data_IF_274734929182
#
_entry.id   IF_274734929182
#
_cell.length_a   1.000
_cell.length_b   1.000
_cell.length_c   1.000
_cell.angle_alpha   90.00
_cell.angle_beta   90.00
_cell.angle_gamma   90.00
#
_symmetry.space_group_name_H-M   'P 1'
#
loop_
_entity.id
_entity.type
_entity.pdbx_description
1 polymer ?
#
# COMPACT_ATOMS: atom_id res chain seq x y z
N UNK A 1 12.00 19.13 0.89
CA UNK A 1 11.69 18.15 1.79
C UNK A 1 10.94 16.66 1.18
N UNK A 2 11.61 15.44 1.31
CA UNK A 2 11.06 14.77 0.41
C UNK A 2 10.36 13.88 1.52
N UNK A 3 8.86 13.30 0.90
CA UNK A 3 8.52 12.46 1.55
C UNK A 3 8.09 10.84 0.89
N UNK A 4 8.07 9.95 2.08
CA UNK A 4 7.32 8.24 2.13
C UNK A 4 6.62 8.79 2.22
N UNK A 5 5.09 7.73 1.46
CA UNK A 5 4.21 7.34 1.75
C UNK A 5 3.82 6.01 1.86
N UNK A 6 3.54 5.12 2.77
CA UNK A 6 3.21 3.83 2.64
C UNK A 6 1.43 3.48 2.54
N UNK A 7 1.05 3.57 1.74
CA UNK A 7 -0.08 3.12 1.37
C UNK A 7 -0.21 1.88 1.69
N UNK A 8 -1.02 1.54 3.11
CA UNK A 8 -1.21 0.18 2.96
C UNK A 8 -3.02 -0.38 2.66
N UNK A 9 -3.07 -1.58 2.03
CA UNK A 9 -4.53 -1.95 2.13
C UNK A 9 -4.39 -3.45 1.47
N UNK A 10 -5.51 -3.95 1.84
CA UNK A 10 -5.95 -5.15 1.18
C UNK A 10 -6.53 -5.48 0.08
N UNK A 11 -6.42 -6.79 -1.00
CA UNK A 11 -6.61 -6.86 -1.86
C UNK A 11 -8.28 -5.89 -2.10
N UNK A 12 -8.71 -5.41 -3.52
CA UNK A 12 -10.26 -5.03 -3.64
C UNK A 12 -10.68 -3.93 -3.14
N UNK A 13 -9.85 -2.95 -2.70
CA UNK A 13 -9.68 -1.41 -1.49
C UNK A 13 -9.36 -0.65 -2.61
N UNK A 14 -9.37 -0.73 -3.91
CA UNK A 14 -9.21 0.36 -4.84
C UNK A 14 -7.92 1.05 -4.92
N UNK A 15 -6.78 0.15 -4.53
CA UNK A 15 -5.28 0.71 -4.24
C UNK A 15 -4.92 1.24 -5.62
N UNK A 16 -4.51 0.08 -6.49
CA UNK A 16 -4.72 0.35 -7.82
C UNK A 16 -5.16 2.05 -8.50
N UNK A 17 -6.38 2.38 -8.03
CA UNK A 17 -6.94 3.59 -8.41
C UNK A 17 -6.00 4.64 -7.92
N UNK A 18 -5.70 4.80 -6.01
CA UNK A 18 -5.58 5.43 -5.66
C UNK A 18 -3.75 5.38 -5.68
N UNK A 19 -2.78 4.25 -6.57
CA UNK A 19 -1.82 4.32 -6.84
C UNK A 19 -1.98 5.38 -8.72
N UNK A 20 -2.54 5.04 -9.47
CA UNK A 20 -2.92 5.97 -10.79
C UNK A 20 -3.20 7.43 -10.22
N UNK A 21 -3.63 7.61 -9.35
CA UNK A 21 -3.94 9.03 -9.24
C UNK A 21 -2.57 9.65 -8.31
N UNK A 22 -1.76 8.83 -8.11
CA UNK A 22 -0.46 9.51 -7.52
C UNK A 22 0.75 9.45 -8.71
N UNK A 23 0.59 8.46 -9.70
CA UNK A 23 1.59 8.56 -10.91
C UNK A 23 1.30 9.34 -11.47
N UNK A 24 -0.01 10.05 -11.93
CA UNK A 24 -0.17 11.53 -13.06
C UNK A 24 0.49 12.86 -12.73
N UNK A 25 0.76 12.82 -11.10
CA UNK A 25 1.74 13.62 -10.27
C UNK A 25 2.98 13.68 -11.01
N UNK A 26 3.83 15.21 -11.33
CA UNK A 26 4.69 15.21 -11.64
C UNK A 26 6.30 15.31 -10.69
N UNK A 27 6.00 15.29 -9.63
CA UNK A 27 6.93 15.41 -8.69
C UNK A 27 7.02 14.03 -7.73
N UNK A 28 5.92 12.82 -8.19
CA UNK A 28 5.67 11.78 -7.51
C UNK A 28 6.44 10.32 -8.45
N UNK A 29 7.44 9.55 -7.55
CA UNK A 29 7.22 8.39 -8.37
C UNK A 29 6.73 7.39 -7.18
N UNK A 30 6.64 6.50 -8.03
CA UNK A 30 5.00 5.08 -7.45
C UNK A 30 5.70 3.85 -7.47
N UNK A 31 5.23 3.11 -6.23
CA UNK A 31 5.89 1.47 -6.53
C UNK A 31 4.53 0.68 -6.51
N UNK A 32 4.63 -0.49 -7.29
CA UNK A 32 3.50 -1.10 -6.99
C UNK A 32 3.31 -2.16 -6.40
N UNK A 33 3.43 -2.60 -4.68
CA UNK A 33 3.67 -4.06 -4.37
C UNK A 33 4.82 -4.37 -4.27
N UNK A 34 6.02 -3.75 -3.97
CA UNK A 34 7.38 -3.81 -3.65
C UNK A 34 7.40 -5.08 -3.20
N UNK A 35 6.78 -5.66 -1.64
CA UNK A 35 6.64 -7.09 -1.60
C UNK A 35 6.15 -8.40 -2.11
N UNK A 36 5.87 -7.69 -3.30
CA UNK A 36 4.87 -9.08 -3.99
C UNK A 36 5.89 -10.33 -4.39
N UNK A 37 7.24 -10.38 -4.73
CA UNK A 37 8.12 -10.87 -5.30
C UNK A 37 8.30 -11.47 -3.66
N UNK A 38 8.63 -11.13 -2.71
CA UNK A 38 8.59 -11.64 -1.56
C UNK A 38 7.88 -12.42 -1.11
N UNK A 39 6.24 -12.08 -1.15
CA UNK A 39 5.44 -12.99 -1.18
C UNK A 39 4.90 -13.91 -1.79
N UNK A 40 5.36 -14.02 -2.83
CA UNK A 40 4.85 -15.33 -3.67
C UNK A 40 6.03 -16.17 -3.70
N UNK A 41 7.30 -15.53 -3.61
CA UNK A 41 8.34 -16.33 -2.82
C UNK A 41 8.44 -17.01 -1.79
N UNK A 42 7.47 -16.62 -1.08
CA UNK A 42 7.53 -17.28 0.58
C UNK A 42 6.12 -17.77 0.88
N UNK A 43 4.85 -18.32 -0.31
CA UNK A 43 4.02 -18.80 -0.21
C UNK A 43 3.35 -19.59 -1.70
N UNK A 44 2.78 -20.81 -1.02
CA UNK A 44 2.26 -21.57 -2.09
C UNK A 44 1.16 -21.27 -3.02
N UNK A 45 0.82 -20.06 -2.81
CA UNK A 45 0.26 -19.18 -3.57
C UNK A 45 0.03 -19.80 -5.38
N UNK A 46 -0.58 -20.46 -6.20
CA UNK A 46 -0.91 -20.77 -7.55
C UNK A 46 -1.21 -19.11 -8.44
N UNK A 47 0.07 -18.03 -8.71
CA UNK A 47 0.05 -17.29 -9.41
C UNK A 47 0.11 -17.08 -10.51
N UNK A 48 -0.46 -17.07 -11.64
CA UNK A 48 -0.33 -16.90 -13.17
C UNK A 48 0.54 -15.85 -13.15
N UNK A 49 2.09 -16.30 -14.11
CA UNK A 49 3.11 -15.73 -14.35
C UNK A 49 3.80 -15.48 -12.99
N UNK A 50 3.59 -16.25 -11.58
CA UNK A 50 4.18 -16.01 -10.79
C UNK A 50 6.55 -16.36 -11.20
N UNK A 51 6.14 -17.41 -12.00
CA UNK A 51 8.29 -17.11 -12.13
C UNK A 51 8.57 -15.78 -12.93
N UNK A 52 7.61 -15.10 -14.03
CA UNK A 52 8.30 -13.93 -14.51
C UNK A 52 8.28 -12.58 -13.23
N UNK A 53 6.85 -12.70 -12.66
CA UNK A 53 7.22 -11.66 -11.19
C UNK A 53 8.47 -11.99 -10.51
N UNK A 54 8.81 -13.16 -10.02
CA UNK A 54 10.58 -13.75 -9.32
C UNK A 54 11.34 -13.10 -10.21
N UNK A 55 11.38 -13.03 -11.27
CA UNK A 55 12.48 -12.76 -12.28
C UNK A 55 12.69 -10.91 -12.62
N UNK A 56 11.57 -10.41 -12.35
CA UNK A 56 11.79 -9.38 -12.32
C UNK A 56 11.72 -8.35 -11.11
N UNK A 57 11.28 -9.27 -10.01
CA UNK A 57 10.93 -8.42 -9.09
C UNK A 57 11.99 -8.75 -7.50
N UNK A 58 12.59 -7.65 -6.96
CA UNK A 58 13.40 -8.79 -5.66
C UNK A 58 12.32 -8.89 -4.80
N UNK A 59 12.77 -10.31 -4.42
CA UNK A 59 12.14 -11.15 -3.02
C UNK A 59 12.82 -11.37 -1.83
N UNK A 60 14.15 -10.69 -1.50
CA UNK A 60 14.54 -10.74 -0.32
C UNK A 60 14.09 -8.97 0.67
N UNK A 61 13.30 -9.19 1.64
CA UNK A 61 12.68 -8.71 2.29
C UNK A 61 13.48 -7.49 2.73
N UNK A 62 14.86 -7.78 3.24
CA UNK A 62 15.37 -6.53 3.27
C UNK A 62 16.04 -6.09 2.81
N UNK A 63 16.11 -6.16 1.14
CA UNK A 63 16.96 -5.44 0.52
C UNK A 63 15.87 -4.89 -0.32
N UNK A 64 14.59 -4.91 -0.17
CA UNK A 64 13.39 -4.49 -0.58
C UNK A 64 12.81 -3.26 0.37
N UNK A 65 13.35 -3.25 1.86
CA UNK A 65 12.92 -2.54 2.77
C UNK A 65 14.16 -1.43 2.37
N UNK A 66 15.58 -1.61 2.25
CA UNK A 66 16.54 -0.94 1.80
C UNK A 66 16.40 0.30 0.77
N UNK A 67 15.51 -0.76 -0.41
CA UNK A 67 15.01 0.22 -1.63
C UNK A 67 13.97 1.12 -1.04
N UNK A 68 13.25 0.98 -0.53
CA UNK A 68 11.18 2.03 -0.64
C UNK A 68 11.64 3.04 0.58
N UNK A 69 12.79 2.43 1.69
CA UNK A 69 13.12 3.75 2.31
C UNK A 69 14.57 4.44 1.91
N UNK A 70 14.68 4.37 0.90
CA UNK A 70 16.05 4.84 0.18
C UNK A 70 15.50 6.03 -0.34
N UNK A 71 16.46 6.71 -1.29
CA UNK A 71 16.68 7.77 -1.79
C UNK A 71 14.89 7.40 -2.98
N UNK A 72 14.05 8.78 -3.07
CA UNK A 72 13.76 8.55 -3.73
C UNK A 72 13.83 8.67 -5.85
N UNK A 73 13.64 8.01 -6.15
CA UNK A 73 13.95 7.67 -7.38
C UNK A 73 13.72 8.62 -8.66
N UNK A 74 14.26 8.92 -9.96
CA UNK A 74 13.83 9.77 -10.97
C UNK A 74 13.72 11.24 -10.65
N UNK A 75 14.29 11.84 -9.47
CA UNK A 75 14.61 13.12 -9.19
C UNK A 75 13.42 13.86 -8.15
N UNK A 76 11.98 12.77 -8.06
CA UNK A 76 11.04 12.86 -7.28
C UNK A 76 11.30 13.23 -6.04
N UNK A 77 10.55 14.17 -5.61
CA UNK A 77 9.98 14.57 -3.66
C UNK A 77 9.05 14.06 -3.50
N UNK A 78 8.05 13.04 -3.58
CA UNK A 78 7.26 11.71 -2.99
C UNK A 78 7.49 10.81 -4.10
N UNK A 79 7.22 9.82 -2.69
CA UNK A 79 7.46 8.36 -3.19
C UNK A 79 5.83 7.55 -2.57
N UNK A 80 5.02 7.67 -3.68
CA UNK A 80 3.99 6.51 -3.32
C UNK A 80 4.24 5.21 -3.18
N UNK A 81 3.94 4.43 -2.36
CA UNK A 81 3.95 3.18 -2.28
C UNK A 81 2.85 2.35 -2.21
N UNK A 82 1.97 1.55 -3.12
CA UNK A 82 0.95 1.15 -2.73
C UNK A 82 1.67 -0.52 -2.34
N UNK A 83 0.69 -0.80 -0.72
CA UNK A 83 1.59 -1.41 0.05
C UNK A 83 -0.14 -2.43 0.00
N UNK A 84 -0.19 -3.88 0.26
CA UNK A 84 -0.68 -5.25 0.72
C UNK A 84 -0.08 -5.67 2.22
N UNK A 85 -1.14 -5.27 2.80
CA UNK A 85 -0.88 -5.59 3.97
C UNK A 85 -0.26 -7.46 4.30
N UNK A 86 -1.46 -8.17 3.49
CA UNK A 86 -1.35 -9.45 3.46
C UNK A 86 0.32 -10.09 2.78
N UNK A 87 0.98 -9.05 2.14
CA UNK A 87 2.79 -9.48 2.03
C UNK A 87 3.59 -9.25 3.18
N UNK A 88 2.92 -8.78 4.23
CA UNK A 88 3.57 -9.06 5.88
C UNK A 88 3.24 -10.33 6.25
N UNK A 89 4.21 -11.12 5.59
CA UNK A 89 4.21 -12.57 6.21
C UNK A 89 4.81 -12.53 7.61
N UNK A 90 4.22 -13.52 8.59
CA UNK A 90 5.02 -13.60 9.89
C UNK A 90 6.34 -13.93 10.00
N UNK A 91 6.92 -12.99 10.78
CA UNK A 91 8.23 -12.86 11.00
C UNK A 91 8.99 -11.91 10.39
N UNK A 92 8.83 -11.49 9.81
CA UNK A 92 9.50 -9.96 8.78
C UNK A 92 9.35 -8.91 9.67
N UNK A 93 10.53 -8.33 9.64
CA UNK A 93 10.75 -7.02 10.49
C UNK A 93 9.74 -5.55 10.15
N UNK A 94 9.40 -5.70 11.13
CA UNK A 94 8.40 -3.99 10.47
C UNK A 94 9.05 -2.38 10.80
N UNK A 95 10.31 -2.78 11.48
CA UNK A 95 10.68 -1.42 12.10
C UNK A 95 11.01 -0.31 11.12
N UNK A 96 10.96 -0.93 10.02
CA UNK A 96 11.20 0.26 8.83
C UNK A 96 9.62 1.19 8.72
N UNK A 97 8.77 0.88 8.81
CA UNK A 97 7.50 1.60 8.94
C UNK A 97 7.52 3.13 9.71
N UNK A 98 8.63 2.82 10.55
CA UNK A 98 8.87 4.42 11.34
C UNK A 98 9.32 5.51 10.80
N UNK A 99 10.12 4.98 9.17
CA UNK A 99 11.33 5.78 8.38
C UNK A 99 10.18 6.51 7.26
N UNK A 100 8.56 6.03 7.44
CA UNK A 100 8.32 6.32 6.45
C UNK A 100 6.33 6.83 6.66
N UNK A 101 5.65 8.18 6.23
CA UNK A 101 4.05 8.01 6.37
C UNK A 101 3.33 7.16 5.95
N UNK A 102 3.17 6.69 6.89
CA UNK A 102 2.28 5.31 7.04
C UNK A 102 0.63 5.64 7.28
N UNK A 103 -0.27 4.95 5.92
CA UNK A 103 -1.26 5.60 5.98
C UNK A 103 -2.42 4.30 5.77
N UNK A 104 -3.74 4.14 5.65
CA UNK A 104 -4.42 2.80 5.59
C UNK A 104 -5.32 3.73 4.20
N UNK A 105 -5.97 2.28 3.69
CA UNK A 105 -6.91 2.49 2.73
C UNK A 105 -7.87 1.13 3.01
N UNK A 106 -8.92 1.85 3.57
CA UNK A 106 -10.13 0.53 3.88
C UNK A 106 -10.94 0.69 3.31
N UNK A 107 -11.84 -0.38 3.21
CA UNK A 107 -12.77 -0.69 2.66
C UNK A 107 -13.77 -1.48 3.67
N UNK A 108 -15.72 -1.45 3.37
CA UNK A 108 -16.15 -3.00 3.95
C UNK A 108 -15.54 -3.98 3.69
N UNK A 109 -15.59 -4.85 4.74
CA UNK A 109 -15.01 -6.05 4.69
C UNK A 109 -15.86 -7.15 4.05
N UNK A 110 -17.64 -7.01 3.87
CA UNK A 110 -18.49 -7.30 3.16
C UNK A 110 -17.90 -7.35 1.39
N UNK A 111 -18.10 -6.02 1.59
CA UNK A 111 -18.23 -5.67 -0.18
C UNK A 111 -16.65 -5.97 -0.43
N UNK A 112 -15.69 -6.17 0.17
CA UNK A 112 -14.12 -6.57 0.05
C UNK A 112 -14.61 -8.10 -0.59
N UNK A 113 -15.07 -9.33 0.46
CA UNK A 113 -14.99 -10.78 0.63
C UNK A 113 -15.85 -10.59 -0.56
N UNK A 114 -17.25 -10.17 -1.20
CA UNK A 114 -17.94 -10.08 -1.76
C UNK A 114 -17.23 -10.24 -3.56
N UNK A 115 -16.78 -9.17 -3.51
CA UNK A 115 -15.34 -8.80 -4.55
C UNK A 115 -14.24 -9.79 -4.51
N UNK A 116 -13.62 -10.40 -4.36
CA UNK A 116 -12.57 -11.25 -4.14
C UNK A 116 -13.16 -12.46 -4.53
N UNK A 117 -14.43 -13.02 -3.88
CA UNK A 117 -14.86 -14.50 -3.97
C UNK A 117 -15.57 -14.75 -5.48
N UNK A 118 -15.35 -13.24 -6.38
CA UNK A 118 -15.69 -13.50 -7.65
C UNK A 118 -14.84 -14.20 -8.53
N UNK A 119 -13.06 -13.78 -8.15
CA UNK A 119 -12.18 -13.64 -9.24
C UNK A 119 -11.23 -15.09 -8.18
N UNK A 120 -11.57 -15.54 -6.82
CA UNK A 120 -10.46 -16.49 -6.47
C UNK A 120 -11.07 -17.05 -4.82
N UNK A 121 -11.07 -17.97 -4.53
CA UNK A 121 -11.27 -18.32 -3.28
C UNK A 121 -10.78 -18.23 -2.42
N UNK A 122 -11.90 -17.59 -0.93
CA UNK A 122 -11.81 -17.16 0.31
C UNK A 122 -11.29 -18.34 1.10
N UNK A 123 -9.96 -19.05 1.08
CA UNK A 123 -9.53 -20.42 1.35
C UNK A 123 -9.17 -19.92 3.16
N UNK A 124 -8.44 -18.72 3.40
CA UNK A 124 -8.07 -18.19 4.67
C UNK A 124 -8.54 -16.87 4.64
N UNK A 125 -8.30 -16.30 5.55
CA UNK A 125 -8.94 -14.36 6.03
C UNK A 125 -7.54 -13.77 6.05
N UNK A 126 -6.42 -14.65 6.11
CA UNK A 126 -5.51 -13.83 5.81
C UNK A 126 -4.78 -12.83 4.23
N UNK A 127 -5.34 -14.10 3.39
CA UNK A 127 -5.53 -13.33 1.84
C UNK A 127 -6.23 -11.68 2.01
N UNK A 128 -6.79 -11.59 2.84
CA UNK A 128 -7.96 -10.24 3.11
C UNK A 128 -7.39 -8.99 3.51
N UNK A 129 -5.81 -9.15 3.79
CA UNK A 129 -5.03 -8.45 4.74
C UNK A 129 -5.79 -7.64 5.96
N UNK A 130 -6.92 -7.82 6.71
CA UNK A 130 -7.40 -6.98 7.89
C UNK A 130 -7.00 -7.40 8.78
N UNK A 131 -6.42 -8.46 9.38
CA UNK A 131 -5.38 -9.05 10.69
C UNK A 131 -4.41 -8.23 10.62
N UNK A 132 -3.98 -8.17 9.18
CA UNK A 132 -2.48 -8.12 9.32
C UNK A 132 -2.35 -5.80 9.16
N UNK A 133 -3.62 -5.64 9.05
CA UNK A 133 -4.09 -3.53 8.81
C UNK A 133 -4.21 -4.02 10.29
N UNK A 134 -4.72 -4.39 10.87
CA UNK A 134 -4.94 -4.12 12.81
C UNK A 134 -3.82 -4.74 12.95
N UNK A 135 -2.82 -5.52 12.73
CA UNK A 135 -1.53 -5.43 13.40
C UNK A 135 -0.42 -4.55 13.16
N UNK A 136 -0.35 -3.45 12.13
CA UNK A 136 0.34 -2.62 11.62
C UNK A 136 -0.19 -0.89 12.44
N UNK A 137 -1.93 -1.58 12.15
CA UNK A 137 -1.93 -0.19 12.73
C UNK A 137 -2.28 0.04 14.34
N UNK A 138 -2.11 -1.06 15.14
CA UNK A 138 -1.46 -1.26 16.68
C UNK A 138 -0.07 -1.16 16.95
N UNK A 139 0.85 -1.64 15.91
CA UNK A 139 2.09 -1.42 15.56
C UNK A 139 2.94 0.58 15.53
N UNK A 140 1.48 0.65 14.93
CA UNK A 140 1.94 2.50 14.00
C UNK A 140 1.57 3.19 15.86
N UNK A 141 0.58 2.74 16.14
CA UNK A 141 -0.03 3.82 17.30
C UNK A 141 0.56 3.15 18.84
N UNK A 142 0.92 1.83 18.80
CA UNK A 142 1.36 1.84 20.55
C UNK A 142 2.71 1.65 20.77
N UNK A 143 3.38 1.27 19.25
CA UNK A 143 5.01 1.24 19.89
C UNK A 143 5.55 2.49 18.78
N UNK A 144 5.34 2.92 17.74
CA UNK A 144 5.60 4.11 17.30
C UNK A 144 5.41 5.55 18.14
N UNK A 145 3.62 5.19 18.20
CA UNK A 145 2.81 6.60 18.88
C UNK A 145 3.01 7.68 18.09
N UNK A 146 2.69 7.08 16.60
CA UNK A 146 2.13 7.81 15.56
C UNK A 146 0.41 8.01 15.70
N UNK A 147 -0.41 8.31 14.29
CA UNK A 147 -1.59 8.43 14.48
C UNK A 147 -1.96 8.19 12.78
N UNK A 148 -2.22 7.41 12.34
CA UNK A 148 -1.97 6.86 10.88
C UNK A 148 -3.48 7.54 10.25
N UNK A 149 -3.44 8.07 9.10
CA UNK A 149 -4.01 8.48 8.46
C UNK A 149 -5.05 7.36 7.56
N UNK A 150 -6.25 7.50 7.86
CA UNK A 150 -7.01 6.14 7.31
C UNK A 150 -8.01 6.98 6.19
N UNK A 151 -8.22 6.30 5.08
CA UNK A 151 -9.02 6.58 4.41
C UNK A 151 -10.24 5.60 4.02
N UNK A 152 -11.75 5.60 3.42
CA UNK A 152 -12.18 4.72 3.46
C UNK A 152 -12.14 4.92 1.66
N UNK A 153 -12.47 4.14 1.00
CA UNK A 153 -12.29 3.65 -0.20
C UNK A 153 -13.72 4.24 -0.85
N UNK A 154 -14.56 4.02 -0.16
CA UNK A 154 -15.74 4.50 -0.34
C UNK A 154 -16.22 5.88 -0.76
N UNK A 155 -15.64 6.73 0.56
CA UNK A 155 -15.06 8.00 0.07
C UNK A 155 -14.86 9.01 -0.90
N UNK A 156 -13.36 8.10 -1.62
CA UNK A 156 -12.48 8.60 -2.45
C UNK A 156 -13.56 8.40 -3.92
N UNK A 157 -14.00 6.80 -4.13
CA UNK A 157 -15.09 6.87 -5.16
C UNK A 157 -16.20 7.81 -5.20
N UNK A 158 -16.47 8.17 -4.29
CA UNK A 158 -18.20 9.19 -4.22
C UNK A 158 -17.69 10.47 -4.33
N UNK A 159 -16.21 11.30 -3.81
CA UNK A 159 -16.02 12.64 -4.17
C UNK A 159 -14.12 12.27 -3.98
N UNK A 160 -13.90 12.22 -5.04
CA UNK A 160 -12.50 11.80 -4.98
C UNK A 160 -11.21 13.10 -5.09
N UNK A 161 -12.22 14.39 -5.70
CA UNK A 161 -11.32 16.03 -5.63
C UNK A 161 -11.71 16.06 -3.91
N UNK A 162 -12.85 15.77 -3.58
CA UNK A 162 -12.59 16.43 -1.83
C UNK A 162 -11.68 15.55 -1.30
N UNK A 163 -12.04 14.05 -1.39
CA UNK A 163 -11.12 12.89 -0.48
C UNK A 163 -9.37 13.43 -0.70
N UNK A 164 -9.33 13.55 -1.96
CA UNK A 164 -7.77 13.46 -2.17
C UNK A 164 -6.95 15.16 -1.70
N UNK A 165 -7.91 16.16 -1.67
CA UNK A 165 -7.25 17.56 -1.17
C UNK A 165 -7.41 17.04 0.49
N UNK A 166 -7.96 16.78 1.12
CA UNK A 166 -8.07 16.19 2.38
C UNK A 166 -7.09 14.99 2.98
N UNK A 167 -6.65 14.64 1.98
CA UNK A 167 -5.71 13.55 2.17
C UNK A 167 -4.22 14.25 1.97
N UNK A 168 -3.65 14.97 1.11
CA UNK A 168 -3.17 15.62 1.05
C UNK A 168 -2.23 16.73 1.33
N UNK A 169 -3.49 17.27 1.94
CA UNK A 169 -3.66 18.37 3.29
C UNK A 169 -3.12 17.37 4.65
N UNK A 170 -3.48 16.24 5.33
CA UNK A 170 -2.97 15.47 6.29
C UNK A 170 -1.81 14.96 6.08
N UNK A 171 -1.16 14.90 4.78
CA UNK A 171 0.19 14.24 4.74
C UNK A 171 1.27 15.49 4.28
N UNK A 172 0.45 16.43 4.25
CA UNK A 172 1.76 17.71 4.18
C UNK A 172 1.96 18.17 2.80
N UNK A 173 1.14 17.54 1.84
CA UNK A 173 1.88 18.40 0.75
C UNK A 173 0.78 18.98 -0.50
N UNK A 174 1.08 19.15 -1.69
CA UNK A 174 -0.03 20.32 -2.18
C UNK A 174 -0.66 19.29 -2.75
N UNK A 175 -2.36 19.37 -2.76
CA UNK A 175 -3.04 18.66 -3.92
C UNK A 175 -2.57 19.13 -4.99
N UNK A 176 -3.12 18.20 -6.78
CA UNK A 176 -2.46 18.68 -8.03
C UNK A 176 -3.96 18.49 -8.53
N UNK A 177 -4.45 18.43 -9.82
CA UNK A 177 -5.57 18.26 -10.46
C UNK A 177 -5.15 17.04 -11.20
N UNK A 178 -4.52 17.06 -11.43
CA UNK A 178 -3.43 15.64 -12.45
C UNK A 178 -3.67 14.66 -12.00
N UNK A 179 -4.04 14.64 -10.21
CA UNK A 179 -4.56 13.21 -9.78
C UNK A 179 -6.05 13.06 -9.73
N UNK A 180 -6.80 13.47 -10.73
CA UNK A 180 -8.00 13.39 -10.67
C UNK A 180 -8.15 12.62 -12.28
N UNK A 181 -7.31 12.69 -13.07
CA UNK A 181 -7.07 11.96 -13.96
C UNK A 181 -7.28 10.30 -14.23
#
# INVERSE_FOLDING_TARGET
MTKHIAMWSGPRNISTAMMRSFENRPDTFVSDEPFYGYYLNNTDIDHPGKKEVLRSMEYDWDKVVDYITGIIPEGASLWYQKHMAQHNLPGVDLSWISQVTNCFLIRDPKEVILSYSKKYEVARSELLGFSQQVELYRKITEEIGEDPIIIEARDVLHDPKDILQKFCEAVGISFMDEMLS
#
